data_IF_725486635557
#
_entry.id   IF_725486635557
#
_cell.length_a   1.000
_cell.length_b   1.000
_cell.length_c   1.000
_cell.angle_alpha   90.00
_cell.angle_beta   90.00
_cell.angle_gamma   90.00
#
_symmetry.space_group_name_H-M   'P 1'
#
loop_
_entity.id
_entity.type
_entity.pdbx_description
1 polymer ?
#
# COMPACT_ATOMS: atom_id res chain seq x y z
N UNK A 1 14.36 -19.59 -4.64
CA UNK A 1 14.38 -18.91 -3.94
C UNK A 1 13.50 -17.49 -4.19
N UNK A 2 12.28 -17.38 -3.71
CA UNK A 2 11.36 -16.27 -4.84
C UNK A 2 9.87 -16.36 -3.66
N UNK A 3 9.67 -17.74 -3.02
CA UNK A 3 8.55 -17.19 -1.70
C UNK A 3 8.40 -15.73 -0.85
N UNK A 4 9.64 -15.35 -0.86
CA UNK A 4 9.91 -13.93 0.25
C UNK A 4 9.35 -13.41 -0.26
N UNK A 5 9.34 -12.80 -1.45
CA UNK A 5 9.22 -11.30 -2.46
C UNK A 5 7.89 -11.01 -2.03
N UNK A 6 6.33 -12.06 -3.11
CA UNK A 6 5.30 -11.94 -2.61
C UNK A 6 4.87 -11.67 -1.26
N UNK A 7 4.85 -11.96 0.14
CA UNK A 7 4.68 -12.09 1.25
C UNK A 7 5.26 -10.34 1.67
N UNK A 8 6.26 -10.01 1.31
CA UNK A 8 6.68 -8.02 1.75
C UNK A 8 6.08 -7.37 0.76
N UNK A 9 5.86 -7.70 -0.54
CA UNK A 9 5.01 -6.59 -1.12
C UNK A 9 3.49 -6.44 -1.01
N UNK A 10 2.97 -7.45 -0.92
CA UNK A 10 1.47 -7.40 -0.13
C UNK A 10 1.45 -7.00 1.00
N UNK A 11 2.05 -7.05 1.87
CA UNK A 11 2.83 -6.54 3.46
C UNK A 11 2.49 -4.81 3.42
N UNK A 12 3.60 -4.46 1.93
CA UNK A 12 3.67 -2.76 1.85
C UNK A 12 2.50 -2.28 1.35
N UNK A 13 1.99 -3.29 0.46
CA UNK A 13 0.56 -2.31 -0.33
C UNK A 13 -0.37 -2.03 1.09
N UNK A 14 -0.18 -2.95 1.63
CA UNK A 14 -1.44 -3.26 3.07
C UNK A 14 -0.81 -1.84 3.88
N UNK A 15 0.29 -1.60 4.04
CA UNK A 15 0.66 -0.35 4.98
C UNK A 15 0.25 0.86 4.32
N UNK A 16 0.35 1.42 2.98
CA UNK A 16 0.24 2.38 1.91
C UNK A 16 -1.81 2.46 2.26
N UNK A 17 -2.34 1.72 2.41
CA UNK A 17 -3.73 1.77 2.32
C UNK A 17 -3.92 2.34 3.46
N UNK A 18 -3.58 1.33 4.69
CA UNK A 18 -3.92 1.84 6.07
C UNK A 18 -3.28 3.06 6.24
N UNK A 19 -2.46 3.83 5.74
CA UNK A 19 -1.81 4.66 6.22
C UNK A 19 -2.80 5.97 4.72
N UNK A 20 -3.47 5.59 4.03
CA UNK A 20 -4.44 6.34 2.71
C UNK A 20 -5.61 6.54 3.80
N UNK A 21 -5.96 5.41 4.60
CA UNK A 21 -7.43 5.46 5.49
C UNK A 21 -7.33 6.33 6.29
N UNK A 22 -5.86 6.59 7.35
CA UNK A 22 -5.49 7.41 8.55
C UNK A 22 -5.83 8.91 8.05
N UNK A 23 -5.71 8.90 7.40
CA UNK A 23 -5.35 10.57 6.73
C UNK A 23 -6.66 11.17 6.97
N UNK A 24 -7.64 10.76 6.51
CA UNK A 24 -9.21 11.10 7.15
C UNK A 24 -9.53 11.24 8.25
N UNK A 25 -9.31 10.44 9.58
CA UNK A 25 -9.28 10.81 10.76
C UNK A 25 -8.66 11.65 11.20
N UNK A 26 -6.93 11.47 10.85
CA UNK A 26 -5.86 12.34 11.04
C UNK A 26 -6.79 14.34 10.80
N UNK A 27 -6.83 14.38 9.31
CA UNK A 27 -7.16 15.68 9.58
C UNK A 27 -8.41 16.29 10.24
N UNK A 28 -9.67 15.35 10.31
CA UNK A 28 -10.66 15.43 11.33
C UNK A 28 -9.81 16.17 13.21
N UNK A 29 -8.83 14.99 13.72
CA UNK A 29 -8.70 15.39 14.86
C UNK A 29 -8.01 16.93 14.55
N UNK A 30 -6.94 17.10 13.56
CA UNK A 30 -6.49 18.75 13.53
C UNK A 30 -7.43 19.51 13.34
N UNK A 31 -8.75 19.58 12.68
CA UNK A 31 -9.42 20.26 12.58
C UNK A 31 -10.81 20.65 13.92
N UNK A 32 -10.38 19.45 14.09
CA UNK A 32 -11.28 20.06 15.50
C UNK A 32 -10.73 20.01 16.99
N UNK A 33 -8.84 19.87 16.98
CA UNK A 33 -8.17 20.74 17.69
C UNK A 33 -8.58 22.20 17.96
N UNK A 34 -7.98 22.67 16.21
CA UNK A 34 -7.98 23.87 15.26
C UNK A 34 -8.62 24.52 16.34
N UNK A 35 -10.13 24.37 15.78
CA UNK A 35 -11.06 24.65 16.10
C UNK A 35 -11.73 24.69 17.53
N UNK A 36 -11.36 23.90 18.54
CA UNK A 36 -11.54 23.56 20.13
C UNK A 36 -10.19 25.02 20.69
N UNK A 37 -9.24 25.41 19.85
CA UNK A 37 -8.37 25.98 20.45
C UNK A 37 -8.42 27.35 20.03
N UNK A 38 -8.83 28.04 18.92
CA UNK A 38 -9.48 29.16 18.47
C UNK A 38 -10.96 29.88 18.53
N UNK A 39 -11.74 28.80 18.97
CA UNK A 39 -13.18 29.44 19.17
C UNK A 39 -13.81 29.83 18.18
N UNK A 40 -13.05 29.78 16.40
CA UNK A 40 -13.91 30.33 15.90
C UNK A 40 -15.12 29.60 14.87
N UNK A 41 -15.84 30.47 15.08
CA UNK A 41 -17.69 29.93 14.51
C UNK A 41 -16.82 29.43 12.90
N UNK A 42 -16.69 28.45 12.20
CA UNK A 42 -16.45 28.05 10.81
C UNK A 42 -17.97 27.69 10.16
N UNK A 43 -18.97 29.24 10.22
CA UNK A 43 -20.62 29.59 10.12
C UNK A 43 -20.76 28.86 8.58
N UNK A 44 -19.65 28.41 7.38
CA UNK A 44 -19.78 28.04 6.42
C UNK A 44 -19.43 26.52 5.65
N UNK A 45 -18.95 26.43 7.40
CA UNK A 45 -17.56 24.66 7.00
C UNK A 45 -16.44 24.62 6.02
N UNK A 46 -16.17 25.88 6.17
CA UNK A 46 -14.71 26.43 5.00
C UNK A 46 -13.92 25.36 5.52
N UNK A 47 -13.65 26.26 6.54
CA UNK A 47 -12.55 24.90 7.29
C UNK A 47 -12.54 23.80 7.40
N UNK A 48 -13.72 22.85 7.51
CA UNK A 48 -14.05 21.64 7.72
C UNK A 48 -13.28 21.29 6.10
N UNK A 49 -13.96 22.11 4.88
CA UNK A 49 -14.02 21.59 3.58
C UNK A 49 -12.36 21.58 3.47
N UNK A 50 -11.66 22.40 3.89
CA UNK A 50 -9.96 22.67 3.25
C UNK A 50 -9.10 21.29 3.77
N UNK A 51 -9.81 21.04 5.19
CA UNK A 51 -9.11 19.61 6.03
C UNK A 51 -9.70 18.73 5.27
N UNK A 52 -10.72 18.31 4.71
CA UNK A 52 -11.47 16.92 3.48
C UNK A 52 -10.86 17.29 2.43
N UNK A 53 -9.81 18.57 1.56
CA UNK A 53 -9.47 18.43 0.65
C UNK A 53 -8.37 18.11 0.55
N UNK A 54 -7.14 18.82 1.52
CA UNK A 54 -6.14 18.35 1.87
C UNK A 54 -6.04 16.52 2.13
N UNK A 55 -6.94 16.46 2.63
CA UNK A 55 -6.64 14.72 3.08
C UNK A 55 -7.30 14.08 2.49
N UNK A 56 -8.29 14.12 1.05
CA UNK A 56 -8.53 13.61 -0.15
C UNK A 56 -7.16 13.91 -1.09
N UNK A 57 -6.27 14.95 -0.96
CA UNK A 57 -4.99 15.50 -1.71
C UNK A 57 -3.91 14.29 -1.26
N UNK A 58 -4.01 13.97 -0.02
CA UNK A 58 -2.53 13.24 0.55
C UNK A 58 -3.54 11.64 0.64
N UNK A 59 -3.97 11.30 0.55
CA UNK A 59 -4.91 9.88 0.59
C UNK A 59 -4.58 9.51 -0.81
N UNK A 60 -5.53 9.92 -1.58
CA UNK A 60 -5.06 9.70 -3.05
C UNK A 60 -4.16 9.49 -3.72
N UNK A 61 -2.37 9.97 -3.51
CA UNK A 61 -1.41 9.39 -4.08
C UNK A 61 -0.81 8.47 -3.23
N UNK A 62 -1.45 8.16 -1.63
CA UNK A 62 -1.10 7.25 -1.15
C UNK A 62 -2.15 5.86 -1.63
N UNK A 63 -2.93 5.80 -1.93
CA UNK A 63 -4.04 4.87 -2.27
C UNK A 63 -3.58 4.41 -3.65
N UNK A 64 -2.99 5.67 -4.44
CA UNK A 64 -2.44 5.23 -6.02
C UNK A 64 -1.14 4.11 -6.14
N UNK A 65 -0.11 4.63 -5.34
CA UNK A 65 0.96 3.65 -4.42
C UNK A 65 0.82 2.47 -4.01
N UNK A 66 -0.11 2.55 -3.48
CA UNK A 66 -0.57 0.70 -2.44
C UNK A 66 -1.24 0.18 -3.66
N UNK A 67 -2.32 0.97 -4.63
CA UNK A 67 -2.20 0.23 -6.03
C UNK A 67 -1.62 -0.30 -6.78
N UNK A 68 -0.46 -0.08 -7.01
CA UNK A 68 0.56 -0.11 -8.27
C UNK A 68 1.24 -1.07 -7.77
N UNK A 69 1.54 -1.23 -6.40
CA UNK A 69 2.20 -2.03 -5.88
C UNK A 69 1.33 -3.63 -5.48
N UNK A 70 0.34 -3.48 -5.55
CA UNK A 70 -0.54 -4.34 -5.90
C UNK A 70 -0.68 -5.21 -6.73
N UNK A 71 -0.87 -4.21 -7.25
CA UNK A 71 -1.12 -4.59 -9.23
C UNK A 71 0.11 -5.14 -9.97
N UNK A 72 1.34 -4.48 -9.97
CA UNK A 72 2.59 -5.22 -9.80
C UNK A 72 2.88 -6.65 -9.43
N UNK A 73 2.98 -6.70 -8.33
CA UNK A 73 2.69 -8.18 -7.61
C UNK A 73 1.72 -8.88 -8.02
N UNK A 74 0.38 -8.82 -8.80
CA UNK A 74 -0.18 -9.44 -9.50
C UNK A 74 -0.25 -10.03 -10.76
N UNK A 75 1.00 -9.04 -11.49
CA UNK A 75 1.10 -9.41 -12.72
C UNK A 75 2.46 -9.78 -13.43
N UNK A 76 3.59 -9.38 -12.36
CA UNK A 76 4.85 -9.96 -12.47
C UNK A 76 4.81 -11.58 -12.17
N UNK A 77 3.98 -12.62 -11.98
CA UNK A 77 3.77 -13.58 -12.05
C UNK A 77 4.41 -14.31 -12.79
N UNK A 78 4.24 -14.28 -13.94
CA UNK A 78 4.75 -14.78 -15.77
C UNK A 78 5.67 -15.18 -15.57
N UNK A 79 6.33 -16.98 -15.62
CA UNK A 79 7.34 -17.45 -16.21
C UNK A 79 8.29 -17.61 -15.23
N UNK A 80 8.65 -18.09 -14.07
CA UNK A 80 9.77 -18.89 -14.11
C UNK A 80 9.64 -20.22 -14.43
N UNK A 81 10.61 -20.53 -15.73
CA UNK A 81 10.23 -21.47 -16.31
C UNK A 81 10.45 -23.20 -15.35
N UNK A 82 9.55 -24.01 -15.08
CA UNK A 82 9.74 -25.14 -14.31
C UNK A 82 11.17 -25.41 -14.33
N UNK A 83 12.27 -25.71 -13.15
CA UNK A 83 13.25 -26.23 -13.10
C UNK A 83 13.99 -27.65 -14.00
N UNK A 84 14.60 -27.40 -14.70
CA UNK A 84 15.08 -28.30 -15.38
C UNK A 84 15.04 -29.54 -15.01
N UNK A 85 14.51 -30.86 -15.30
CA UNK A 85 14.64 -31.99 -14.72
C UNK A 85 16.33 -31.70 -14.43
N UNK A 86 16.69 -32.34 -13.49
CA UNK A 86 18.19 -32.91 -12.86
C UNK A 86 18.46 -34.18 -13.93
N UNK A 87 20.06 -33.79 -14.64
CA UNK A 87 20.64 -34.78 -15.28
C UNK A 87 20.12 -35.76 -14.03
N UNK A 88 20.06 -37.34 -14.55
CA UNK A 88 19.78 -38.27 -13.98
C UNK A 88 21.22 -38.56 -13.99
N UNK A 89 21.83 -39.32 -12.57
CA UNK A 89 23.20 -39.31 -12.66
C UNK A 89 23.63 -40.49 -13.54
N UNK A 90 25.00 -40.46 -14.17
CA UNK A 90 24.97 -41.85 -15.19
C UNK A 90 25.34 -43.10 -14.74
N UNK A 91 24.95 -44.49 -15.33
CA UNK A 91 24.72 -45.29 -14.34
C UNK A 91 26.27 -45.60 -13.92
N UNK A 92 26.15 -45.65 -12.72
CA UNK A 92 27.92 -46.30 -12.35
C UNK A 92 28.29 -47.82 -12.72
N UNK A 93 29.07 -47.63 -14.00
CA UNK A 93 29.32 -48.63 -14.17
C UNK A 93 30.39 -49.86 -12.66
N UNK A 94 29.68 -50.82 -12.56
CA UNK A 94 30.14 -52.11 -11.84
C UNK A 94 30.13 -53.18 -12.62
N UNK A 95 30.90 -53.19 -13.38
CA UNK A 95 32.57 -54.53 -13.07
C UNK A 95 32.15 -55.50 -13.03
#
# INVERSE_FOLDING_TARGET
MTATGRSSESRVARWFFTAAVLVFPAALLVYFSWRSSTGLADSYGMGLMYCLIAAVGLAAPLALIGALIWAAGRFGGGSVPAPLPRPSEPPEGNQ
#
